data_IF_672362733434
#
_entry.id   IF_672362733434
#
_cell.length_a   1.000
_cell.length_b   1.000
_cell.length_c   1.000
_cell.angle_alpha   90.00
_cell.angle_beta   90.00
_cell.angle_gamma   90.00
#
_symmetry.space_group_name_H-M   'P 1'
#
loop_
_entity.id
_entity.type
_entity.pdbx_description
1 polymer ?
#
# COMPACT_ATOMS: atom_id res chain seq x y z
N UNK A 1 -16.98 14.21 -14.62
CA UNK A 1 -15.50 13.74 -15.56
C UNK A 1 -15.71 12.42 -15.38
N UNK A 2 -15.07 11.43 -15.67
CA UNK A 2 -15.03 10.04 -15.49
C UNK A 2 -14.08 10.01 -14.57
N UNK A 3 -13.89 8.50 -13.63
CA UNK A 3 -12.93 8.11 -12.60
C UNK A 3 -11.52 7.61 -13.86
N UNK A 4 -10.85 8.07 -13.49
CA UNK A 4 -9.37 7.24 -13.99
C UNK A 4 -8.63 6.61 -12.83
N UNK A 5 -8.51 5.42 -12.95
CA UNK A 5 -7.53 4.57 -12.42
C UNK A 5 -6.31 3.81 -12.97
N UNK A 6 -5.31 4.27 -12.69
CA UNK A 6 -3.89 3.83 -13.03
C UNK A 6 -3.60 2.52 -13.06
N UNK A 7 -3.73 1.52 -13.28
CA UNK A 7 -2.68 0.22 -13.18
C UNK A 7 -1.92 0.06 -13.46
N UNK A 8 -0.23 -0.70 -12.28
CA UNK A 8 0.90 -1.11 -13.20
C UNK A 8 0.67 -2.88 -13.56
N UNK A 9 1.05 -3.27 -14.14
CA UNK A 9 1.24 -4.69 -14.06
C UNK A 9 2.51 -5.34 -12.99
N UNK A 10 1.90 -6.26 -12.04
CA UNK A 10 2.92 -6.58 -11.52
C UNK A 10 3.40 -8.03 -12.01
N UNK A 11 4.03 -8.54 -12.68
CA UNK A 11 4.75 -9.86 -13.57
C UNK A 11 4.53 -11.00 -12.54
N UNK A 12 4.08 -12.21 -12.51
CA UNK A 12 4.53 -13.00 -11.94
C UNK A 12 5.80 -13.34 -11.59
N UNK A 13 6.38 -13.42 -10.37
CA UNK A 13 8.07 -13.65 -10.16
C UNK A 13 7.76 -14.25 -8.17
N UNK A 14 9.21 -14.44 -7.89
CA UNK A 14 9.52 -14.89 -6.64
C UNK A 14 10.23 -12.92 -6.02
N UNK A 15 10.06 -13.20 -4.49
CA UNK A 15 11.07 -12.10 -3.54
C UNK A 15 11.31 -12.98 -2.42
N UNK A 16 12.17 -12.72 -1.65
CA UNK A 16 13.05 -12.73 -0.89
C UNK A 16 12.50 -11.80 0.63
N UNK A 17 11.24 -12.39 1.53
CA UNK A 17 11.32 -11.72 2.51
C UNK A 17 12.25 -11.59 3.65
N UNK A 18 13.05 -10.69 2.74
CA UNK A 18 14.42 -10.20 4.02
C UNK A 18 13.59 -8.69 4.53
N UNK A 19 14.50 -8.31 5.55
CA UNK A 19 14.48 -7.24 6.61
C UNK A 19 15.54 -7.43 7.94
N UNK A 20 14.98 -6.75 8.60
CA UNK A 20 15.68 -6.38 10.01
C UNK A 20 14.26 -7.07 11.24
N UNK A 21 13.56 -7.40 11.15
CA UNK A 21 13.00 -8.01 12.09
C UNK A 21 12.85 -9.40 12.27
N UNK A 22 12.60 -10.37 13.03
CA UNK A 22 12.46 -11.96 13.73
C UNK A 22 11.63 -12.34 12.78
N UNK A 23 10.74 -11.63 12.25
CA UNK A 23 9.61 -12.38 11.15
C UNK A 23 10.29 -11.84 9.89
N UNK A 24 11.45 -11.86 8.99
CA UNK A 24 11.73 -11.62 8.30
C UNK A 24 12.69 -13.03 8.26
N UNK A 25 12.06 -14.14 7.47
CA UNK A 25 13.17 -15.35 7.62
C UNK A 25 14.22 -15.76 6.46
N UNK A 26 14.03 -14.25 5.16
CA UNK A 26 14.81 -14.62 4.28
C UNK A 26 14.26 -16.02 3.54
N UNK A 27 13.21 -16.54 3.56
CA UNK A 27 12.92 -17.28 2.53
C UNK A 27 11.87 -16.93 1.22
N UNK A 28 11.86 -17.54 0.24
CA UNK A 28 11.69 -16.78 -1.18
C UNK A 28 10.18 -17.50 -1.06
N UNK A 29 9.10 -16.32 -1.34
CA UNK A 29 7.79 -16.03 -1.49
C UNK A 29 7.72 -16.23 -3.22
N UNK A 30 6.44 -16.77 -3.47
CA UNK A 30 6.55 -16.86 -5.34
C UNK A 30 4.83 -15.89 -5.57
N UNK A 31 4.85 -15.51 -6.49
CA UNK A 31 3.47 -15.20 -6.75
C UNK A 31 4.00 -15.98 -8.36
N UNK A 32 2.61 -16.78 -8.37
CA UNK A 32 2.45 -17.71 -9.21
C UNK A 32 2.22 -17.04 -10.71
N UNK A 33 0.76 -15.76 -11.05
CA UNK A 33 0.71 -14.96 -11.81
C UNK A 33 0.58 -13.29 -11.96
N UNK A 34 0.49 -13.14 -12.57
CA UNK A 34 0.39 -11.63 -12.96
C UNK A 34 -0.41 -10.92 -12.27
N UNK A 35 -0.80 -9.87 -11.61
CA UNK A 35 -1.68 -9.20 -11.30
C UNK A 35 -1.33 -7.46 -11.78
N UNK A 36 -2.65 -6.72 -11.68
CA UNK A 36 -2.48 -5.26 -11.43
C UNK A 36 -2.65 -4.52 -10.05
N UNK A 37 -2.06 -3.48 -10.14
CA UNK A 37 -1.71 -2.87 -8.84
C UNK A 37 -2.02 -1.17 -9.10
N UNK A 38 -2.79 -0.49 -8.04
CA UNK A 38 -2.94 0.80 -8.19
C UNK A 38 -1.64 1.71 -8.58
N UNK A 39 -1.56 2.15 -9.15
CA UNK A 39 -0.28 3.38 -10.08
C UNK A 39 -0.19 4.23 -8.40
N UNK A 40 -1.07 4.63 -7.92
CA UNK A 40 -1.21 4.81 -6.54
C UNK A 40 -1.86 4.79 -5.73
N UNK A 41 -1.83 4.87 -4.23
CA UNK A 41 -2.79 4.93 -2.82
C UNK A 41 -4.36 5.43 -3.43
N UNK A 42 -5.54 5.18 -3.71
CA UNK A 42 -6.82 5.80 -3.84
C UNK A 42 -6.63 6.73 -3.16
N UNK A 43 -6.99 8.09 -4.07
CA UNK A 43 -7.07 9.49 -3.68
C UNK A 43 -8.65 9.50 -3.40
N UNK A 44 -8.95 11.23 -2.39
CA UNK A 44 -10.03 11.28 -2.03
C UNK A 44 -10.82 11.60 -3.60
N UNK A 45 -10.76 12.20 -4.04
CA UNK A 45 -11.48 12.32 -5.56
C UNK A 45 -11.90 11.21 -5.74
N UNK A 46 -11.39 10.03 -5.81
CA UNK A 46 -11.58 8.75 -6.65
C UNK A 46 -12.37 7.75 -5.63
N UNK A 47 -12.47 7.92 -4.18
CA UNK A 47 -12.92 7.87 -3.24
C UNK A 47 -14.55 8.14 -3.63
N UNK A 48 -14.72 9.43 -3.70
CA UNK A 48 -15.61 10.16 -3.48
C UNK A 48 -16.59 9.77 -4.73
N UNK A 49 -16.01 9.89 -5.64
CA UNK A 49 -16.54 9.53 -7.12
C UNK A 49 -17.13 8.20 -6.91
N UNK A 50 -16.64 7.26 -6.52
CA UNK A 50 -17.02 5.52 -6.18
C UNK A 50 -17.91 5.80 -5.36
N UNK A 51 -17.97 6.05 -3.90
CA UNK A 51 -19.18 6.30 -2.93
C UNK A 51 -19.71 7.30 -2.27
N UNK A 52 -19.76 8.62 -3.16
CA UNK A 52 -20.45 9.46 -3.21
C UNK A 52 -20.31 10.67 -1.80
N UNK A 53 -21.09 11.34 -1.59
CA UNK A 53 -21.35 12.58 -0.54
C UNK A 53 -19.69 12.88 -0.57
N UNK A 54 -19.14 13.33 0.83
CA UNK A 54 -17.51 13.99 1.83
C UNK A 54 -16.98 12.88 1.28
N UNK A 55 -15.18 13.26 1.36
CA UNK A 55 -14.20 12.20 1.74
C UNK A 55 -13.90 12.01 2.77
N UNK A 56 -14.17 11.24 3.45
CA UNK A 56 -13.97 10.64 5.08
C UNK A 56 -12.88 11.17 6.08
N UNK A 57 -11.83 11.25 4.84
CA UNK A 57 -10.24 12.80 5.65
C UNK A 57 -10.64 13.50 6.08
N UNK A 58 -12.08 14.43 5.67
CA UNK A 58 -12.49 15.58 6.28
C UNK A 58 -12.53 15.98 8.12
N UNK A 59 -12.75 14.56 8.22
CA UNK A 59 -12.24 14.90 9.47
C UNK A 59 -11.46 15.01 10.60
N UNK A 60 -10.17 14.87 9.33
CA UNK A 60 -8.71 15.62 10.23
C UNK A 60 -8.68 16.97 9.55
N UNK A 61 -9.77 17.59 8.76
CA UNK A 61 -9.50 18.67 8.61
C UNK A 61 -9.25 19.04 6.93
N UNK A 62 -9.27 20.38 6.51
CA UNK A 62 -9.04 20.56 5.07
C UNK A 62 -7.78 20.54 4.65
N UNK A 63 -6.33 19.92 5.21
CA UNK A 63 -5.40 19.97 4.96
C UNK A 63 -5.03 18.14 4.51
N UNK A 64 -6.40 17.64 4.67
CA UNK A 64 -6.20 16.53 4.76
C UNK A 64 -7.13 15.80 3.10
N UNK A 65 -7.50 16.63 3.21
CA UNK A 65 -9.21 17.22 1.96
C UNK A 65 -8.86 17.18 0.26
N UNK A 66 -7.32 17.31 -0.02
CA UNK A 66 -7.11 17.30 -1.14
C UNK A 66 -7.56 16.23 -2.43
N UNK A 67 -8.05 16.94 -3.68
CA UNK A 67 -8.56 15.67 -4.50
C UNK A 67 -7.24 15.00 -4.65
N UNK A 68 -6.28 15.14 -5.25
CA UNK A 68 -5.31 14.08 -5.11
C UNK A 68 -4.49 13.88 -3.56
N UNK A 69 -4.70 13.82 -2.73
CA UNK A 69 -3.80 13.11 -1.63
C UNK A 69 -4.81 11.89 -1.30
N UNK A 70 -4.44 10.81 -0.49
CA UNK A 70 -4.82 9.70 -0.67
C UNK A 70 -5.98 10.04 0.15
N UNK A 71 -6.97 9.01 0.75
CA UNK A 71 -8.15 8.89 1.02
C UNK A 71 -7.95 8.26 2.43
N UNK A 72 -8.25 8.95 3.58
CA UNK A 72 -7.78 8.62 5.22
C UNK A 72 -8.82 8.08 5.68
N UNK A 73 -9.14 7.46 6.88
CA UNK A 73 -10.20 7.31 7.47
C UNK A 73 -11.28 6.22 7.07
N UNK A 74 -10.56 5.54 6.45
CA UNK A 74 -11.49 4.32 5.96
C UNK A 74 -11.25 2.97 6.64
N UNK A 75 -11.97 2.69 7.06
CA UNK A 75 -12.00 1.11 7.61
C UNK A 75 -11.39 -0.56 6.90
N UNK A 76 -11.32 -1.60 7.17
CA UNK A 76 -11.28 -2.33 6.24
C UNK A 76 -12.21 -2.86 5.40
N UNK A 77 -13.40 -2.83 6.51
CA UNK A 77 -14.87 -2.73 6.18
C UNK A 77 -15.59 -2.48 5.23
N UNK A 78 -15.47 -0.74 5.20
CA UNK A 78 -15.62 0.34 4.64
C UNK A 78 -15.34 0.05 3.00
N UNK A 79 -14.19 -0.79 2.80
CA UNK A 79 -13.36 -1.02 1.61
C UNK A 79 -14.14 -2.28 1.09
N UNK A 80 -14.13 -3.25 2.16
CA UNK A 80 -14.46 -5.06 1.28
C UNK A 80 -16.10 -5.52 1.47
N UNK A 81 -15.91 -4.87 2.62
CA UNK A 81 -18.25 -5.04 2.62
C UNK A 81 -18.94 -5.06 1.49
N UNK A 82 -20.22 -5.63 1.81
CA UNK A 82 -21.25 -5.05 0.78
C UNK A 82 -21.77 -3.82 0.61
N UNK A 83 -21.60 -3.19 -0.82
CA UNK A 83 -22.06 -2.11 -0.84
C UNK A 83 -20.54 -0.93 -0.76
N UNK A 84 -19.04 -1.48 -0.23
CA UNK A 84 -18.04 -0.92 0.28
C UNK A 84 -17.45 -0.79 -1.61
N UNK A 85 -16.33 0.01 -1.06
CA UNK A 85 -15.64 0.58 -2.47
C UNK A 85 -15.31 -0.63 -3.19
N UNK A 86 -14.51 -1.60 -3.02
CA UNK A 86 -14.47 -2.57 -4.12
C UNK A 86 -15.82 -3.32 -4.62
N UNK A 87 -16.72 -3.60 -3.73
CA UNK A 87 -17.84 -4.05 -3.95
C UNK A 87 -18.75 -3.20 -5.33
N UNK A 88 -18.72 -1.45 -5.05
CA UNK A 88 -19.17 -0.38 -6.34
C UNK A 88 -18.11 -0.81 -7.30
N UNK A 89 -16.91 -0.40 -7.25
CA UNK A 89 -15.76 -0.60 -8.18
C UNK A 89 -16.13 -2.08 -9.21
N UNK A 90 -15.89 -3.15 -8.54
CA UNK A 90 -16.58 -3.96 -8.93
C UNK A 90 -17.78 -3.89 -10.04
N UNK A 91 -18.82 -3.88 -9.41
CA UNK A 91 -20.02 -3.75 -10.23
C UNK A 91 -20.03 -2.49 -11.31
N UNK A 92 -19.61 -1.33 -10.78
CA UNK A 92 -19.53 -0.26 -11.81
C UNK A 92 -18.55 -0.21 -12.83
N UNK A 93 -17.56 -1.17 -12.97
CA UNK A 93 -16.13 -1.44 -13.96
C UNK A 93 -16.29 -2.67 -14.81
N UNK A 94 -17.24 -4.07 -14.06
CA UNK A 94 -17.13 -5.22 -14.54
C UNK A 94 -16.93 -5.52 -16.04
N UNK A 95 -17.79 -4.55 -17.05
CA UNK A 95 -17.33 -4.51 -18.21
C UNK A 95 -15.84 -4.02 -19.40
N UNK A 96 -15.41 -3.42 -18.47
CA UNK A 96 -14.09 -2.54 -18.23
C UNK A 96 -13.03 -3.56 -18.49
N UNK A 97 -13.31 -4.69 -17.57
CA UNK A 97 -12.18 -5.31 -16.97
C UNK A 97 -11.94 -6.57 -17.79
N UNK A 98 -10.45 -7.16 -18.24
CA UNK A 98 -10.42 -8.19 -18.81
C UNK A 98 -10.96 -9.30 -17.96
N UNK A 99 -11.51 -10.67 -19.06
CA UNK A 99 -12.28 -11.54 -18.29
C UNK A 99 -11.49 -12.54 -17.04
N UNK A 100 -12.28 -12.84 -15.94
CA UNK A 100 -11.24 -13.62 -15.23
C UNK A 100 -10.66 -12.29 -14.19
N UNK A 101 -10.41 -11.08 -14.16
CA UNK A 101 -10.67 -9.68 -13.33
C UNK A 101 -11.46 -9.32 -12.33
N UNK A 102 -10.72 -8.79 -11.12
CA UNK A 102 -12.03 -8.02 -10.84
C UNK A 102 -10.95 -7.07 -9.77
N UNK A 103 -11.41 -5.81 -9.10
CA UNK A 103 -10.68 -5.33 -7.80
C UNK A 103 -10.63 -6.20 -6.45
N UNK A 104 -9.50 -6.04 -6.21
CA UNK A 104 -9.62 -6.67 -4.94
C UNK A 104 -8.72 -5.99 -3.42
N UNK A 105 -8.37 -5.92 -2.71
CA UNK A 105 -6.79 -5.74 -1.63
C UNK A 105 -6.25 -6.56 -2.27
N UNK A 106 -4.94 -6.21 -2.40
CA UNK A 106 -3.64 -7.11 -2.73
C UNK A 106 -3.33 -8.12 -1.31
N UNK A 107 -3.03 -9.79 -1.50
CA UNK A 107 -2.62 -10.12 -0.36
C UNK A 107 -1.04 -9.42 -0.11
N UNK A 108 -1.12 -9.89 1.54
CA UNK A 108 0.14 -9.12 1.43
C UNK A 108 1.38 -9.22 1.72
N UNK A 109 1.21 -10.45 1.04
CA UNK A 109 2.68 -11.03 -0.05
C UNK A 109 2.62 -10.43 -1.35
N UNK A 110 1.44 -10.22 -2.11
CA UNK A 110 1.36 -9.59 -3.26
C UNK A 110 1.97 -7.89 -3.21
N UNK A 111 1.41 -6.96 -1.57
CA UNK A 111 2.04 -6.02 -1.63
C UNK A 111 3.57 -5.86 -1.61
N UNK A 112 4.28 -6.43 -0.98
CA UNK A 112 5.52 -6.46 -0.30
C UNK A 112 6.37 -7.07 -1.62
N UNK A 113 5.84 -7.84 -2.31
CA UNK A 113 6.37 -8.03 -3.88
C UNK A 113 6.24 -6.95 -4.57
N UNK A 114 5.41 -6.45 -4.91
CA UNK A 114 4.85 -4.81 -5.61
C UNK A 114 6.05 -3.78 -4.67
N UNK A 115 5.77 -3.38 -3.96
CA UNK A 115 6.50 -2.92 -3.33
C UNK A 115 7.99 -2.80 -3.51
N UNK A 116 8.93 -4.28 -3.33
CA UNK A 116 9.95 -4.74 -3.45
C UNK A 116 10.26 -4.61 -4.93
N UNK A 117 9.43 -4.45 -5.90
CA UNK A 117 10.09 -4.49 -7.53
C UNK A 117 11.36 -5.04 -7.84
N UNK A 118 11.46 -6.40 -7.11
CA UNK A 118 12.67 -6.79 -7.85
C UNK A 118 14.13 -6.49 -6.49
N UNK A 119 13.86 -5.31 -5.46
CA UNK A 119 14.51 -4.71 -4.47
C UNK A 119 14.77 -5.98 -3.12
N UNK A 120 16.12 -5.63 -2.30
CA UNK A 120 16.28 -7.03 -1.12
C UNK A 120 16.34 -6.26 0.07
N UNK A 121 16.84 -4.78 -0.37
CA UNK A 121 16.67 -3.80 0.47
C UNK A 121 15.58 -3.26 1.30
N UNK A 122 15.82 -2.44 2.38
CA UNK A 122 14.67 -1.81 2.80
C UNK A 122 13.75 -0.80 2.56
N UNK A 123 14.13 -0.11 1.27
CA UNK A 123 13.55 0.75 0.56
C UNK A 123 13.41 -0.48 -1.03
N UNK A 124 12.59 0.06 -1.69
CA UNK A 124 12.51 -0.02 -3.29
C UNK A 124 13.19 0.48 -3.95
N UNK A 125 14.48 1.90 -3.57
CA UNK A 125 15.64 2.53 -4.24
C UNK A 125 16.48 1.21 -4.23
N UNK A 126 16.52 0.42 -3.70
CA UNK A 126 18.03 -0.77 -4.03
C UNK A 126 18.81 0.31 -2.87
N UNK A 127 18.24 0.95 -1.89
CA UNK A 127 18.81 1.01 -0.44
C UNK A 127 18.79 1.02 0.73
N UNK A 128 19.08 1.17 2.18
CA UNK A 128 18.78 0.45 3.11
C UNK A 128 18.47 1.81 3.90
N UNK A 129 17.76 1.83 5.21
CA UNK A 129 17.49 3.00 5.61
C UNK A 129 18.49 3.19 6.47
N UNK A 130 19.64 4.47 7.09
CA UNK A 130 20.57 4.66 7.61
C UNK A 130 20.80 5.35 9.24
N UNK A 131 19.24 5.83 8.89
CA UNK A 131 19.17 7.00 10.25
C UNK A 131 17.38 6.42 10.73
N UNK A 132 17.28 5.79 11.74
CA UNK A 132 15.89 5.56 11.91
C UNK A 132 15.34 6.69 12.90
N UNK A 133 15.99 7.36 13.55
CA UNK A 133 15.45 8.84 14.77
C UNK A 133 15.54 9.66 13.74
N UNK A 134 16.36 10.27 12.66
CA UNK A 134 16.50 11.30 12.29
C UNK A 134 16.26 11.74 10.70
N UNK A 135 16.04 12.29 9.62
CA UNK A 135 16.22 12.72 8.72
C UNK A 135 16.86 11.83 7.33
N UNK A 136 16.38 10.66 7.19
CA UNK A 136 16.96 9.66 6.10
C UNK A 136 16.94 9.90 4.38
N UNK A 137 18.53 10.51 4.46
CA UNK A 137 18.11 10.96 2.99
C UNK A 137 17.91 9.90 1.91
N UNK A 138 17.70 8.46 2.34
CA UNK A 138 17.55 7.41 1.42
C UNK A 138 15.81 7.26 1.26
N UNK A 139 15.46 6.95 2.67
CA UNK A 139 14.02 7.37 2.73
C UNK A 139 13.22 8.32 2.38
N UNK A 140 14.07 9.42 2.34
CA UNK A 140 13.09 10.69 2.28
C UNK A 140 12.79 10.98 0.16
N UNK A 141 13.64 9.90 -0.06
CA UNK A 141 13.44 9.70 -1.99
C UNK A 141 12.14 9.36 -2.81
N UNK A 142 11.84 8.29 -1.37
CA UNK A 142 10.96 7.71 -1.91
C UNK A 142 9.65 7.74 -0.57
N UNK A 143 9.84 8.31 0.83
CA UNK A 143 8.74 8.38 1.61
C UNK A 143 8.15 9.97 1.57
N UNK A 144 7.10 9.58 1.77
CA UNK A 144 6.31 10.91 2.98
C UNK A 144 6.42 10.47 4.47
N UNK A 145 7.04 10.63 5.23
CA UNK A 145 7.27 10.16 6.26
C UNK A 145 7.95 11.26 7.85
N UNK A 146 7.90 11.02 9.27
CA UNK A 146 7.95 11.91 10.28
C UNK A 146 8.86 12.89 10.16
N UNK A 147 9.77 12.20 9.62
CA UNK A 147 11.36 13.03 9.76
C UNK A 147 11.42 14.24 8.42
N UNK A 148 10.42 14.12 7.18
CA UNK A 148 10.20 15.14 5.93
C UNK A 148 9.26 15.75 5.63
N UNK A 149 8.65 15.93 6.77
CA UNK A 149 7.29 16.48 6.37
C UNK A 149 7.03 18.11 6.88
N UNK A 150 8.01 17.95 7.43
CA UNK A 150 8.07 19.80 7.50
C UNK A 150 7.18 20.20 8.87
N UNK A 151 7.68 21.68 9.43
CA UNK A 151 7.20 22.02 10.67
C UNK A 151 5.47 22.07 10.31
N UNK A 152 5.62 22.68 8.84
CA UNK A 152 3.85 23.10 8.48
C UNK A 152 3.21 21.97 7.91
N UNK A 153 3.63 20.84 7.68
CA UNK A 153 3.01 19.82 6.97
C UNK A 153 3.04 18.51 7.36
N UNK A 154 2.20 19.01 8.57
CA UNK A 154 1.64 17.61 9.57
C UNK A 154 0.64 16.87 8.76
N UNK A 155 0.81 16.46 7.34
CA UNK A 155 -0.43 16.11 6.89
C UNK A 155 0.30 14.76 5.94
N UNK A 156 -0.57 14.10 4.74
CA UNK A 156 -0.65 13.46 4.00
C UNK A 156 -0.29 14.29 2.51
N UNK A 157 0.72 13.88 2.24
CA UNK A 157 1.19 14.80 0.68
C UNK A 157 0.12 14.06 -0.61
N UNK A 158 0.17 14.78 -1.75
CA UNK A 158 -0.46 14.28 -3.22
C UNK A 158 0.71 13.17 -3.38
N UNK A 159 -0.74 12.32 -3.87
CA UNK A 159 0.26 10.79 -4.39
C UNK A 159 0.98 11.25 -5.54
N UNK A 160 2.03 10.02 -5.66
CA UNK A 160 2.58 10.30 -6.64
C UNK A 160 3.98 11.07 -6.78
N UNK A 161 4.56 11.92 -5.68
CA UNK A 161 5.46 13.40 -5.90
C UNK A 161 6.70 12.95 -5.32
N UNK A 162 7.17 11.62 -4.92
CA UNK A 162 8.34 11.01 -5.08
C UNK A 162 8.95 10.01 -6.26
N UNK A 163 9.95 9.25 -5.80
CA UNK A 163 10.17 8.18 -6.98
C UNK A 163 9.77 7.16 -6.95
N UNK A 164 8.90 6.47 -8.00
CA UNK A 164 8.20 5.19 -8.14
C UNK A 164 9.12 4.19 -8.18
N UNK A 165 8.72 3.05 -7.59
CA UNK A 165 9.84 1.61 -8.16
C UNK A 165 10.09 1.15 -9.34
N UNK A 166 10.72 0.03 -9.62
CA UNK A 166 11.06 -0.60 -10.93
C UNK A 166 10.00 -0.85 -11.08
N UNK A 167 8.91 -1.29 -10.85
CA UNK A 167 7.00 -1.74 -12.00
C UNK A 167 6.50 -0.55 -11.84
N UNK A 168 7.13 1.01 -11.37
CA UNK A 168 5.84 1.89 -11.90
C UNK A 168 4.90 2.82 -10.59
N UNK A 169 4.79 1.94 -9.68
CA UNK A 169 4.54 2.15 -8.39
C UNK A 169 4.92 3.14 -7.52
N UNK A 170 4.34 4.15 -6.81
CA UNK A 170 4.61 5.51 -6.24
C UNK A 170 4.21 4.88 -4.76
N UNK A 171 4.58 5.75 -3.51
CA UNK A 171 3.98 5.81 -2.42
C UNK A 171 3.78 4.43 -1.47
N UNK A 172 4.27 3.77 -2.28
CA UNK A 172 4.43 2.69 -1.25
C UNK A 172 5.53 2.08 -0.08
N UNK A 173 6.22 3.82 0.53
CA UNK A 173 6.69 3.84 1.36
C UNK A 173 6.30 5.45 2.31
N UNK A 174 5.62 4.98 3.27
CA UNK A 174 5.19 6.42 3.53
C UNK A 174 3.90 6.75 3.42
N UNK A 175 3.07 7.88 3.50
CA UNK A 175 2.45 8.82 2.74
C UNK A 175 1.21 8.26 4.13
N UNK A 176 0.53 7.32 3.52
CA UNK A 176 -0.40 6.29 4.71
C UNK A 176 -0.40 5.10 4.43
N UNK A 177 -1.19 4.13 5.64
CA UNK A 177 -0.70 2.56 5.63
C UNK A 177 -2.18 2.03 4.65
N UNK A 178 -1.75 1.48 3.92
CA UNK A 178 -2.47 0.54 3.37
C UNK A 178 -2.63 -0.85 3.42
N UNK A 179 -4.39 -1.10 3.91
CA UNK A 179 -4.89 -1.84 3.70
C UNK A 179 -5.04 -3.25 3.05
N UNK A 180 -4.58 -4.32 3.55
CA UNK A 180 -4.22 -5.93 2.96
C UNK A 180 -5.18 -6.44 3.04
N UNK A 181 -5.36 -7.81 1.80
CA UNK A 181 -6.82 -8.84 2.37
C UNK A 181 -6.62 -9.76 3.68
N UNK A 182 -4.93 -10.25 3.97
CA UNK A 182 -4.95 -11.13 5.22
C UNK A 182 -5.27 -10.50 6.69
N UNK A 183 -5.48 -11.01 7.35
CA UNK A 183 -5.18 -11.58 8.84
C UNK A 183 -3.63 -11.43 8.72
N UNK A 184 -3.91 -10.52 10.21
CA UNK A 184 -2.44 -10.23 10.83
C UNK A 184 -2.29 -11.49 11.56
N UNK A 185 -1.21 -12.03 11.06
CA UNK A 185 -0.69 -13.32 11.86
C UNK A 185 0.97 -13.41 11.70
N UNK A 186 1.66 -14.84 12.49
CA UNK A 186 3.01 -14.73 12.04
C UNK A 186 2.68 -15.74 10.67
N UNK A 187 3.54 -15.60 10.14
CA UNK A 187 3.87 -15.79 8.38
C UNK A 187 3.96 -17.54 8.54
N UNK A 188 2.76 -18.03 7.55
CA UNK A 188 2.68 -19.89 7.37
C UNK A 188 3.82 -19.95 6.38
N UNK A 189 5.14 -20.62 6.84
CA UNK A 189 6.10 -20.94 6.22
C UNK A 189 5.88 -22.59 5.15
N UNK A 190 4.85 -23.11 5.59
CA UNK A 190 4.52 -24.06 4.97
C UNK A 190 3.57 -23.53 3.29
N UNK A 191 3.46 -22.38 3.53
CA UNK A 191 2.44 -21.71 2.00
C UNK A 191 3.55 -20.56 1.25
N UNK A 192 4.62 -21.05 0.88
CA UNK A 192 5.10 -19.60 -0.15
C UNK A 192 5.00 -19.75 -1.53
N UNK A 193 3.88 -20.12 -2.10
CA UNK A 193 3.29 -19.69 -3.09
C UNK A 193 1.92 -19.51 -3.21
N UNK A 194 1.72 -18.11 -3.54
CA UNK A 194 0.29 -17.28 -3.53
C UNK A 194 -0.16 -17.25 -2.20
N UNK A 195 0.88 -16.83 -1.19
CA UNK A 195 0.07 -16.90 0.68
C UNK A 195 -1.02 -15.83 0.34
N UNK A 196 -1.79 -16.48 1.32
CA UNK A 196 -3.09 -15.25 1.70
C UNK A 196 -3.50 -15.08 3.20
N UNK A 197 -1.90 -15.43 3.65
CA UNK A 197 -2.44 -15.58 5.47
C UNK A 197 -3.30 -16.49 6.19
N UNK A 198 -3.22 -15.93 7.67
CA UNK A 198 -4.16 -17.07 7.97
C UNK A 198 -5.79 -17.03 7.64
N UNK A 199 -6.34 -18.21 7.75
CA UNK A 199 -8.22 -18.21 7.36
C UNK A 199 -8.91 -17.49 8.83
N UNK A 200 -8.36 -16.77 9.59
CA UNK A 200 -9.18 -16.21 11.13
C UNK A 200 -8.25 -15.55 11.56
N UNK A 201 -8.86 -14.01 11.77
CA UNK A 201 -8.11 -13.37 12.95
C UNK A 201 -8.38 -12.32 13.55
N UNK A 202 -8.18 -11.48 14.56
CA UNK A 202 -8.64 -9.88 14.99
C UNK A 202 -8.31 -8.99 14.37
N UNK A 203 -7.12 -8.69 13.88
CA UNK A 203 -6.87 -7.49 13.28
C UNK A 203 -6.69 -7.77 11.46
N UNK A 204 -6.50 -7.12 10.93
CA UNK A 204 -6.10 -7.18 9.17
C UNK A 204 -4.78 -6.54 8.92
N UNK A 205 -4.37 -7.02 8.19
CA UNK A 205 -2.76 -6.20 7.61
C UNK A 205 -2.31 -5.05 6.87
N UNK A 206 -1.95 -4.20 7.56
CA UNK A 206 -1.49 -2.85 7.27
C UNK A 206 0.00 -3.09 6.74
N UNK A 207 0.23 -2.47 5.40
CA UNK A 207 1.94 -2.37 5.01
C UNK A 207 2.14 -0.50 4.78
N UNK A 208 3.53 -0.24 4.30
CA UNK A 208 3.67 0.59 3.70
C UNK A 208 4.39 1.36 4.72
N UNK A 209 3.61 1.88 6.38
CA UNK A 209 4.23 3.16 7.06
C UNK A 209 3.03 4.40 6.85
N UNK A 210 3.17 5.74 7.11
CA UNK A 210 2.76 6.46 7.00
C UNK A 210 3.71 7.88 7.12
N UNK A 211 3.26 9.09 7.01
CA UNK A 211 3.69 10.47 7.20
C UNK A 211 3.95 10.41 8.71
N UNK A 212 3.36 10.29 9.87
CA UNK A 212 3.15 10.62 11.13
C UNK A 212 4.70 9.27 11.20
N UNK A 213 5.10 8.44 10.72
CA UNK A 213 6.24 7.12 11.44
C UNK A 213 7.30 7.79 11.14
N UNK A 214 8.32 6.61 11.82
CA UNK A 214 9.80 6.90 11.12
C UNK A 214 10.31 6.08 10.39
N UNK A 215 11.11 5.89 9.81
CA UNK A 215 11.96 5.66 8.72
C UNK A 215 11.64 3.73 8.58
N UNK A 216 11.91 3.25 9.89
CA UNK A 216 11.20 1.72 10.15
C UNK A 216 10.50 1.29 9.87
N UNK A 217 8.95 2.09 9.87
CA UNK A 217 7.91 1.66 9.74
C UNK A 217 7.28 1.95 7.89
N UNK A 218 8.40 2.88 7.07
CA UNK A 218 8.42 2.60 6.27
C UNK A 218 9.22 2.07 5.28
N UNK A 219 8.98 0.86 5.63
CA UNK A 219 10.12 0.02 5.04
C UNK A 219 9.15 -1.12 4.15
N UNK A 220 9.85 -1.98 3.30
CA UNK A 220 9.22 -2.66 2.39
C UNK A 220 9.10 -4.21 3.42
N UNK A 221 9.38 -4.41 4.19
CA UNK A 221 9.56 -5.77 5.60
C UNK A 221 8.44 -4.91 6.47
N UNK A 222 8.20 -3.57 6.59
CA UNK A 222 7.59 -3.24 8.24
C UNK A 222 6.30 -3.79 7.87
N UNK A 223 5.47 -4.43 8.67
CA UNK A 223 3.82 -4.57 8.70
C UNK A 223 2.91 -3.71 9.97
N UNK A 224 1.81 -3.79 10.17
CA UNK A 224 0.91 -3.00 11.05
C UNK A 224 0.11 -3.80 10.81
N UNK A 225 -1.53 -3.08 11.79
CA UNK A 225 -2.27 -4.05 12.28
C UNK A 225 -3.44 -2.97 12.91
#
# INVERSE_FOLDING_TARGET
GGIELEMRRCPAGSFVRSGRKSYCDNKTVTISKDFYMGTYEVTNAQYVAIMGGSSPSSVYGADFTSDSQPVVKVSWNDITAVDGFIDKMNSRFASQLPSGYKFALPTEAQWEYACRAGTKTDLNSNKDIENDKALDSNTSKVAWYKQNWGESNKKTHDVGGLASNSFGLYDMHGNVWEWCADWYDDYDDSKLTDPTGSVTGSDRVMRGGSWIDGPSHCTSWSRDH
#
